data_IF_528746958294
#
_entry.id   IF_528746958294
#
_cell.length_a   1.000
_cell.length_b   1.000
_cell.length_c   1.000
_cell.angle_alpha   90.00
_cell.angle_beta   90.00
_cell.angle_gamma   90.00
#
_symmetry.space_group_name_H-M   'P 1'
#
loop_
_entity.id
_entity.type
_entity.pdbx_description
1 polymer ?
#
# COMPACT_ATOMS: atom_id res chain seq x y z
N UNK A 1 78.39 74.40 110.31
CA UNK A 1 78.52 73.55 109.44
C UNK A 1 77.97 72.30 110.48
N UNK A 2 76.75 71.62 109.73
CA UNK A 2 76.24 70.91 110.24
C UNK A 2 77.10 68.95 109.84
N UNK A 3 77.55 68.83 111.44
CA UNK A 3 78.62 67.22 111.24
C UNK A 3 77.10 65.88 110.81
N UNK A 4 77.11 65.62 109.99
CA UNK A 4 76.34 64.28 109.44
C UNK A 4 76.27 63.24 110.54
N UNK A 5 75.04 62.42 111.07
CA UNK A 5 74.74 61.65 111.84
C UNK A 5 75.61 60.43 111.71
N UNK A 6 75.94 60.32 110.55
CA UNK A 6 76.05 58.84 109.93
C UNK A 6 77.84 58.47 109.77
N UNK A 7 78.38 58.06 110.93
CA UNK A 7 79.89 57.66 110.59
C UNK A 7 79.71 56.01 110.47
N UNK A 8 80.16 55.19 109.45
CA UNK A 8 80.39 54.10 109.41
C UNK A 8 80.59 52.55 110.42
N UNK A 9 80.73 53.30 111.85
CA UNK A 9 81.84 52.69 112.62
C UNK A 9 80.75 52.54 113.97
N UNK A 10 79.48 52.45 113.36
CA UNK A 10 78.25 51.86 113.75
C UNK A 10 78.01 50.38 113.67
N UNK A 11 77.52 50.25 113.03
CA UNK A 11 77.52 49.13 112.02
C UNK A 11 78.72 47.52 111.97
N UNK A 12 79.02 47.73 113.47
CA UNK A 12 79.11 46.03 113.89
C UNK A 12 78.90 45.44 115.48
N UNK A 13 77.36 44.96 114.97
CA UNK A 13 76.68 43.80 115.81
C UNK A 13 76.88 42.81 115.92
N UNK A 14 77.21 41.68 116.78
CA UNK A 14 77.42 40.58 116.84
C UNK A 14 76.97 39.55 116.15
N UNK A 15 77.12 38.34 115.84
CA UNK A 15 76.95 37.50 115.04
C UNK A 15 75.39 36.55 115.48
N UNK A 16 75.11 37.25 116.06
CA UNK A 16 73.24 36.69 116.53
C UNK A 16 72.32 37.63 115.80
N UNK A 17 72.89 38.11 115.02
CA UNK A 17 71.03 39.09 114.44
C UNK A 17 71.17 38.82 113.07
N UNK A 18 70.46 37.54 113.04
CA UNK A 18 69.58 36.85 111.98
C UNK A 18 68.09 36.90 112.05
N UNK A 19 67.56 37.93 110.90
CA UNK A 19 66.23 37.67 111.01
C UNK A 19 65.22 38.39 112.31
N UNK A 20 65.45 39.69 111.54
CA UNK A 20 63.88 40.53 112.07
C UNK A 20 64.13 42.14 111.26
N UNK A 21 63.21 41.44 110.25
CA UNK A 21 63.19 42.68 109.53
C UNK A 21 62.65 43.75 110.20
N UNK A 22 63.68 45.49 109.94
CA UNK A 22 63.62 46.32 110.64
C UNK A 22 62.19 46.97 111.02
N UNK A 23 61.44 46.84 112.32
CA UNK A 23 60.70 46.94 112.76
C UNK A 23 60.35 48.27 112.69
N UNK A 24 60.87 49.17 112.45
CA UNK A 24 60.73 51.14 112.56
C UNK A 24 61.03 51.71 111.15
N UNK A 25 60.87 50.58 110.13
CA UNK A 25 60.73 51.51 108.47
C UNK A 25 59.27 51.83 108.56
N UNK A 26 59.32 53.15 107.76
CA UNK A 26 58.05 53.83 108.01
C UNK A 26 57.38 52.88 106.57
N UNK A 27 56.14 52.89 106.82
CA UNK A 27 55.31 51.86 106.13
C UNK A 27 55.44 52.27 104.85
N UNK A 28 55.21 53.01 104.12
CA UNK A 28 55.61 53.45 102.64
C UNK A 28 57.16 52.74 102.21
N UNK A 29 57.51 52.74 102.94
CA UNK A 29 59.18 51.84 102.55
C UNK A 29 59.24 50.29 102.61
N UNK A 30 58.53 49.89 103.71
CA UNK A 30 57.76 48.50 103.80
C UNK A 30 57.11 48.35 102.09
N UNK A 31 56.20 48.73 101.95
CA UNK A 31 55.28 48.63 100.80
C UNK A 31 56.19 48.84 99.84
N UNK A 32 57.29 49.84 99.26
CA UNK A 32 57.79 49.72 98.28
C UNK A 32 58.35 48.34 98.32
N UNK A 33 59.08 48.12 99.18
CA UNK A 33 60.43 46.82 99.20
C UNK A 33 59.19 45.43 98.52
N UNK A 34 57.84 45.43 98.79
CA UNK A 34 57.38 44.30 98.88
C UNK A 34 55.97 44.82 97.69
N UNK A 35 56.07 45.77 96.87
CA UNK A 35 56.05 46.34 95.76
C UNK A 35 56.48 45.86 94.57
N UNK A 36 58.11 45.45 95.06
CA UNK A 36 59.17 46.00 94.02
C UNK A 36 58.76 43.93 93.78
N UNK A 37 58.56 43.12 94.98
CA UNK A 37 58.31 41.98 94.55
C UNK A 37 57.27 41.37 94.04
N UNK A 38 55.74 41.75 94.11
CA UNK A 38 54.75 41.08 94.23
C UNK A 38 54.16 41.36 93.09
N UNK A 39 55.23 42.28 91.62
CA UNK A 39 55.23 42.54 90.33
C UNK A 39 55.60 41.15 89.49
N UNK A 40 55.46 39.68 89.54
CA UNK A 40 55.68 38.59 89.32
C UNK A 40 54.77 38.38 88.35
N UNK A 41 53.88 38.94 87.19
CA UNK A 41 53.48 38.46 86.28
C UNK A 41 54.15 38.93 85.13
N UNK A 42 54.90 38.75 84.96
CA UNK A 42 55.76 39.11 84.19
C UNK A 42 55.70 37.91 82.87
N UNK A 43 54.83 36.73 82.62
CA UNK A 43 54.72 36.13 81.83
C UNK A 43 53.59 36.63 80.52
N UNK A 44 52.86 37.20 80.30
CA UNK A 44 51.94 37.88 79.77
C UNK A 44 52.57 38.77 78.40
N UNK A 45 53.51 39.20 78.01
CA UNK A 45 54.13 39.77 76.88
C UNK A 45 54.79 38.96 75.81
N UNK A 46 55.18 37.63 76.41
CA UNK A 46 55.95 36.90 75.06
C UNK A 46 55.07 35.64 74.48
N UNK A 47 54.32 35.37 75.26
CA UNK A 47 53.40 34.36 74.56
C UNK A 47 52.74 34.61 73.22
N UNK A 48 52.58 36.08 72.86
CA UNK A 48 51.63 36.31 71.96
C UNK A 48 52.14 36.81 70.53
N UNK A 49 53.52 36.55 70.65
CA UNK A 49 54.35 36.90 69.44
C UNK A 49 53.55 35.66 68.21
N UNK A 50 53.16 36.20 66.99
CA UNK A 50 52.21 35.24 66.03
C UNK A 50 53.23 34.77 64.65
N UNK A 51 54.38 35.63 64.98
CA UNK A 51 55.19 34.65 63.85
C UNK A 51 56.81 34.22 64.35
N UNK A 52 56.89 33.92 65.72
CA UNK A 52 57.71 33.40 66.44
C UNK A 52 57.30 32.08 66.88
N UNK A 53 58.37 31.16 66.33
CA UNK A 53 57.70 29.50 66.32
C UNK A 53 57.74 29.34 67.80
N UNK A 54 56.45 29.35 68.49
CA UNK A 54 56.35 29.21 69.51
C UNK A 54 56.32 27.16 69.70
N UNK A 55 57.62 26.79 69.99
CA UNK A 55 57.75 25.04 69.54
C UNK A 55 56.64 24.77 70.37
N UNK A 56 56.35 25.11 71.57
CA UNK A 56 55.13 24.49 72.50
C UNK A 56 53.84 24.48 71.76
N UNK A 57 53.50 25.59 70.99
CA UNK A 57 52.40 25.69 70.39
C UNK A 57 51.72 24.83 69.01
N UNK A 58 53.00 24.01 68.68
CA UNK A 58 53.21 23.74 66.68
C UNK A 58 52.12 24.85 66.10
N UNK A 59 52.13 26.10 66.24
CA UNK A 59 51.65 27.05 65.24
C UNK A 59 52.93 27.63 64.18
N UNK A 60 52.30 27.25 63.01
CA UNK A 60 53.17 27.50 61.67
C UNK A 60 51.98 28.68 61.49
N UNK A 61 52.67 29.82 61.28
CA UNK A 61 51.72 31.27 60.77
C UNK A 61 51.74 30.37 59.33
N UNK A 62 50.31 30.78 58.87
CA UNK A 62 50.68 30.55 57.24
C UNK A 62 50.69 32.16 56.73
N UNK A 63 51.91 31.57 56.20
CA UNK A 63 52.43 33.23 55.67
C UNK A 63 51.70 33.27 54.00
N UNK A 64 51.45 35.12 54.35
CA UNK A 64 50.43 35.70 52.79
C UNK A 64 50.83 35.55 51.37
N UNK A 65 53.02 35.09 51.93
CA UNK A 65 53.38 34.88 50.69
C UNK A 65 53.50 33.78 49.87
N UNK A 66 53.15 32.55 50.37
CA UNK A 66 53.02 31.05 50.27
C UNK A 66 51.93 31.33 49.45
N UNK A 67 50.41 31.79 49.84
CA UNK A 67 49.62 31.94 49.51
C UNK A 67 49.42 32.37 48.20
N UNK A 68 49.90 33.68 47.90
CA UNK A 68 49.77 34.38 46.61
C UNK A 68 51.24 33.81 45.54
N UNK A 69 52.24 32.91 45.99
CA UNK A 69 52.96 31.91 45.03
C UNK A 69 51.78 31.07 44.49
N UNK A 70 51.38 30.64 45.55
CA UNK A 70 50.32 29.40 44.99
C UNK A 70 48.68 29.57 44.02
N UNK A 71 49.12 31.17 43.97
CA UNK A 71 47.39 31.62 43.37
C UNK A 71 48.28 32.18 42.09
N UNK A 72 49.53 32.56 42.12
CA UNK A 72 50.19 32.81 40.93
C UNK A 72 50.54 31.27 39.88
N UNK A 73 50.74 30.06 40.79
CA UNK A 73 51.11 29.30 40.56
C UNK A 73 49.64 28.75 39.17
N UNK A 74 48.80 28.52 40.38
CA UNK A 74 47.32 27.98 39.73
C UNK A 74 47.34 28.98 38.85
N UNK A 75 47.02 30.15 38.80
CA UNK A 75 46.60 30.88 37.28
C UNK A 75 47.88 30.65 36.33
N UNK A 76 49.24 30.59 36.44
CA UNK A 76 50.22 30.43 35.28
C UNK A 76 49.91 28.63 34.85
N UNK A 77 49.42 27.98 35.00
CA UNK A 77 48.86 26.36 35.23
C UNK A 77 47.60 26.50 34.29
N UNK A 78 46.66 27.51 35.12
CA UNK A 78 45.23 26.98 34.39
C UNK A 78 45.00 27.37 32.90
N UNK A 79 45.52 28.92 32.80
CA UNK A 79 45.70 29.64 31.64
C UNK A 79 46.59 29.05 30.83
N UNK A 80 47.81 28.42 30.97
CA UNK A 80 48.70 27.30 30.07
C UNK A 80 49.81 28.65 29.46
N UNK A 81 50.24 29.51 30.30
CA UNK A 81 51.25 30.89 29.96
C UNK A 81 52.72 29.97 29.98
N UNK A 82 53.43 30.38 28.24
CA UNK A 82 54.19 29.58 28.18
C UNK A 82 55.41 30.66 28.89
N UNK A 83 56.42 29.65 29.19
CA UNK A 83 57.97 30.22 29.48
C UNK A 83 57.89 31.66 29.00
N UNK A 84 57.95 31.69 27.63
CA UNK A 84 58.42 33.33 26.93
C UNK A 84 57.58 34.03 27.05
N UNK A 85 56.28 33.95 27.17
CA UNK A 85 55.64 35.31 27.72
C UNK A 85 56.00 36.27 28.52
N UNK A 86 55.65 37.60 28.31
CA UNK A 86 56.02 38.44 29.12
C UNK A 86 55.36 38.78 30.43
N UNK A 87 54.07 38.25 30.72
CA UNK A 87 53.19 37.94 31.90
C UNK A 87 53.71 37.32 32.57
N UNK A 88 53.96 35.67 32.12
CA UNK A 88 54.94 34.91 32.72
C UNK A 88 56.12 35.08 33.57
N UNK A 89 57.15 35.93 32.63
CA UNK A 89 58.27 36.06 32.57
C UNK A 89 57.95 37.38 34.45
N UNK A 90 57.11 38.41 34.22
CA UNK A 90 56.89 39.27 35.57
C UNK A 90 56.54 38.61 36.58
N UNK A 91 54.93 37.11 36.65
CA UNK A 91 54.67 36.90 37.68
C UNK A 91 55.62 35.84 38.31
N UNK A 92 56.84 35.26 37.52
CA UNK A 92 57.63 34.65 37.97
C UNK A 92 58.97 35.19 38.82
N UNK A 93 58.67 36.65 38.44
CA UNK A 93 59.68 37.73 38.94
C UNK A 93 59.28 37.97 40.44
N UNK A 94 57.92 38.08 40.61
CA UNK A 94 57.16 38.51 41.70
C UNK A 94 56.93 37.17 42.59
N UNK A 95 56.97 35.83 42.06
CA UNK A 95 56.99 34.65 42.73
C UNK A 95 59.01 34.87 43.95
N UNK A 96 59.94 35.25 42.65
CA UNK A 96 61.32 35.47 43.18
C UNK A 96 61.22 36.80 43.96
N UNK A 97 60.54 37.78 44.37
CA UNK A 97 60.31 38.85 45.05
C UNK A 97 59.74 38.57 46.45
N UNK A 98 58.94 37.67 46.12
CA UNK A 98 58.06 37.01 47.51
C UNK A 98 58.88 35.87 48.79
N UNK A 99 59.20 35.21 47.35
CA UNK A 99 60.28 33.92 48.01
C UNK A 99 61.70 34.96 48.94
N UNK A 100 62.26 35.60 48.11
CA UNK A 100 62.88 37.09 49.09
C UNK A 100 62.46 37.50 50.48
N UNK A 101 61.56 38.40 49.95
CA UNK A 101 60.50 39.14 51.01
C UNK A 101 60.79 38.42 52.30
N UNK A 102 60.17 36.69 51.92
CA UNK A 102 59.75 36.08 52.90
C UNK A 102 61.42 35.95 53.77
N UNK A 103 62.21 35.50 52.92
CA UNK A 103 63.48 34.79 53.96
C UNK A 103 64.17 36.21 54.66
N UNK A 104 64.11 37.24 54.07
CA UNK A 104 64.59 38.83 54.70
C UNK A 104 63.47 38.87 55.53
N UNK A 105 62.79 38.95 55.71
CA UNK A 105 61.57 38.96 56.87
C UNK A 105 62.23 38.08 57.72
N UNK A 106 61.78 36.78 57.68
CA UNK A 106 61.77 35.83 58.58
C UNK A 106 63.60 36.03 59.73
N UNK A 107 64.55 35.91 58.51
CA UNK A 107 65.97 36.27 59.10
C UNK A 107 65.70 37.93 60.25
N UNK A 108 64.95 38.86 59.74
CA UNK A 108 64.72 39.92 60.77
C UNK A 108 64.18 39.85 61.83
N UNK A 109 63.35 38.98 62.09
CA UNK A 109 62.31 38.38 62.97
C UNK A 109 63.26 37.55 64.07
N UNK A 110 63.92 36.48 63.33
CA UNK A 110 64.80 35.72 64.16
C UNK A 110 65.70 36.89 64.59
N UNK A 111 66.18 37.81 64.26
CA UNK A 111 67.73 38.86 65.06
C UNK A 111 66.45 39.16 66.35
N UNK A 112 65.77 39.44 66.19
CA UNK A 112 64.78 40.09 67.19
C UNK A 112 64.57 39.45 68.34
N UNK A 113 63.86 37.95 68.03
CA UNK A 113 63.93 36.72 69.27
C UNK A 113 65.07 36.58 69.62
N UNK A 114 66.23 36.53 68.98
CA UNK A 114 67.50 36.36 69.47
C UNK A 114 67.68 37.26 70.85
N UNK A 115 67.49 38.27 70.71
CA UNK A 115 67.85 39.60 71.22
C UNK A 115 66.77 39.84 72.58
N UNK A 116 65.51 39.49 72.06
CA UNK A 116 64.65 39.37 73.50
C UNK A 116 64.79 38.03 74.26
N UNK A 117 65.09 36.89 73.63
CA UNK A 117 65.86 35.71 74.02
C UNK A 117 67.35 36.08 75.25
N UNK A 118 67.81 36.95 75.17
CA UNK A 118 69.30 37.35 75.80
C UNK A 118 68.68 38.36 76.78
N UNK A 119 68.24 39.09 76.65
CA UNK A 119 67.37 40.19 77.47
C UNK A 119 66.55 39.70 78.40
N UNK A 120 66.04 38.42 78.01
CA UNK A 120 65.28 37.92 78.87
C UNK A 120 66.28 36.65 80.30
N UNK A 121 67.23 36.08 79.45
CA UNK A 121 68.27 35.33 79.98
C UNK A 121 68.69 36.19 81.18
N UNK A 122 69.32 37.71 80.78
CA UNK A 122 69.51 38.83 81.79
C UNK A 122 68.61 39.19 82.74
N UNK A 123 67.79 39.47 82.66
CA UNK A 123 66.33 39.41 83.76
C UNK A 123 66.28 38.16 84.62
N UNK A 124 66.12 37.23 83.96
CA UNK A 124 66.55 35.54 84.96
C UNK A 124 68.13 35.72 85.84
N UNK A 125 68.68 35.56 85.11
CA UNK A 125 69.86 36.20 85.90
C UNK A 125 69.93 36.94 87.09
N UNK A 126 68.81 38.02 86.95
CA UNK A 126 69.08 39.68 87.93
C UNK A 126 67.96 38.93 89.05
N UNK A 127 66.80 37.99 88.43
CA UNK A 127 66.09 37.35 89.67
C UNK A 127 66.79 36.42 90.74
N UNK A 128 67.57 35.61 90.04
CA UNK A 128 68.02 34.62 90.71
C UNK A 128 69.11 35.03 91.54
N UNK A 129 69.72 35.86 91.08
CA UNK A 129 70.93 36.34 92.25
C UNK A 129 70.56 36.24 93.85
N UNK A 130 71.11 35.45 94.38
CA UNK A 130 71.14 35.27 95.92
C UNK A 130 72.13 36.44 96.49
N UNK A 131 71.20 37.06 97.43
CA UNK A 131 71.93 37.99 97.78
C UNK A 131 73.11 37.49 98.91
N UNK A 132 73.96 38.31 98.07
CA UNK A 132 75.28 38.72 98.42
C UNK A 132 75.72 40.04 99.34
N UNK A 133 76.49 39.63 100.62
CA UNK A 133 76.71 40.46 102.06
C UNK A 133 77.01 41.80 101.54
N UNK A 134 78.00 41.47 100.19
CA UNK A 134 78.90 42.78 99.96
C UNK A 134 77.89 43.61 98.94
N UNK A 135 76.88 43.48 98.21
CA UNK A 135 75.80 43.82 97.21
C UNK A 135 74.77 44.32 98.28
N UNK A 136 74.43 45.69 98.89
CA UNK A 136 73.59 45.67 99.52
C UNK A 136 72.57 46.27 98.19
N UNK A 137 72.21 45.53 97.64
CA UNK A 137 71.13 46.01 96.48
C UNK A 137 69.85 46.32 97.10
N UNK A 138 69.22 47.74 96.85
CA UNK A 138 68.51 48.30 97.39
C UNK A 138 66.94 48.07 96.51
N UNK A 139 65.86 47.42 96.96
CA UNK A 139 64.93 47.05 96.38
C UNK A 139 64.79 48.38 94.97
N UNK A 140 64.51 49.50 94.85
CA UNK A 140 64.78 50.53 93.77
C UNK A 140 65.58 49.92 92.95
N UNK A 141 67.20 49.89 92.75
CA UNK A 141 68.05 49.39 91.96
C UNK A 141 67.44 48.54 90.95
N UNK A 142 67.32 47.23 92.04
CA UNK A 142 66.36 45.63 91.26
C UNK A 142 65.49 46.27 90.61
N UNK A 143 64.27 47.11 90.72
CA UNK A 143 63.39 47.60 89.99
C UNK A 143 63.71 48.71 88.94
N UNK A 144 64.91 49.03 88.59
CA UNK A 144 65.39 49.78 87.91
C UNK A 144 66.28 49.38 86.91
N UNK A 145 66.68 48.13 86.87
CA UNK A 145 67.57 47.09 86.10
C UNK A 145 66.52 46.58 85.75
N UNK A 146 65.04 45.94 86.08
CA UNK A 146 64.05 45.42 85.49
C UNK A 146 63.59 45.94 84.61
N UNK A 147 63.24 47.69 84.96
CA UNK A 147 62.10 48.32 84.31
C UNK A 147 63.04 48.71 83.01
N UNK A 148 64.28 48.72 83.03
CA UNK A 148 65.56 48.64 81.50
C UNK A 148 65.30 48.01 80.33
N UNK A 149 65.85 46.24 81.51
CA UNK A 149 65.44 45.11 80.84
C UNK A 149 63.81 44.81 79.64
N UNK A 150 62.83 45.56 81.03
CA UNK A 150 61.20 45.46 80.50
C UNK A 150 61.23 46.63 78.92
N UNK A 151 61.91 47.75 79.30
CA UNK A 151 62.02 48.79 78.20
C UNK A 151 62.44 48.05 76.65
N UNK A 152 63.61 47.50 76.78
CA UNK A 152 64.20 46.80 75.74
C UNK A 152 63.69 45.58 75.43
N UNK A 153 62.93 45.02 75.82
CA UNK A 153 61.75 44.15 75.71
C UNK A 153 61.26 44.80 74.49
N UNK A 154 60.27 45.61 74.86
CA UNK A 154 59.29 46.81 74.60
C UNK A 154 59.53 47.21 73.25
N UNK A 155 61.12 47.86 73.13
CA UNK A 155 61.77 48.01 72.33
C UNK A 155 61.37 47.24 70.89
N UNK A 156 62.01 45.91 71.37
CA UNK A 156 62.23 44.95 70.23
C UNK A 156 60.51 44.24 69.69
N UNK A 157 59.57 44.83 70.56
CA UNK A 157 58.30 44.41 70.43
C UNK A 157 57.66 45.41 69.80
N UNK A 158 57.88 46.90 69.66
CA UNK A 158 57.64 47.68 68.82
C UNK A 158 58.31 47.53 66.83
N UNK A 159 59.71 47.63 67.02
CA UNK A 159 60.37 46.85 66.04
C UNK A 159 60.09 45.66 65.37
N UNK A 160 59.60 44.29 65.66
CA UNK A 160 58.83 43.84 65.26
C UNK A 160 57.70 43.92 64.78
N UNK A 161 56.83 44.40 65.10
CA UNK A 161 55.29 44.72 65.00
C UNK A 161 55.63 45.78 63.27
N UNK A 162 56.25 46.63 63.60
CA UNK A 162 56.78 47.28 62.17
C UNK A 162 57.19 46.40 61.14
N UNK A 163 58.37 45.84 61.33
CA UNK A 163 58.61 44.47 60.32
C UNK A 163 57.27 44.06 59.37
N UNK A 164 56.66 43.36 60.75
CA UNK A 164 55.32 42.64 60.28
C UNK A 164 54.23 43.72 59.38
N UNK A 165 53.89 44.69 60.09
CA UNK A 165 53.30 46.02 59.31
C UNK A 165 53.74 46.22 57.74
N UNK A 166 55.39 46.32 57.70
CA UNK A 166 55.85 46.76 56.49
C UNK A 166 56.33 45.58 55.32
N UNK A 167 56.23 44.13 56.32
CA UNK A 167 55.78 43.01 55.33
C UNK A 167 53.93 42.05 54.66
N UNK A 168 53.57 42.62 55.44
CA UNK A 168 51.93 42.99 54.76
C UNK A 168 51.77 43.88 53.74
N UNK A 169 52.37 45.06 54.31
CA UNK A 169 51.76 45.61 53.16
C UNK A 169 52.66 45.97 51.47
N UNK A 170 53.88 45.37 51.68
CA UNK A 170 54.70 44.63 50.68
C UNK A 170 53.99 43.35 50.14
N UNK A 171 53.78 42.62 50.73
CA UNK A 171 52.62 41.37 50.27
C UNK A 171 51.81 42.22 49.61
N UNK A 172 50.97 42.82 50.02
CA UNK A 172 49.58 43.53 49.46
C UNK A 172 49.53 44.38 47.94
N UNK A 173 50.91 45.06 48.15
CA UNK A 173 51.28 45.59 46.84
C UNK A 173 51.68 44.96 45.52
N UNK A 174 52.48 43.62 45.83
CA UNK A 174 53.25 42.45 45.05
C UNK A 174 51.74 41.77 44.82
N UNK A 175 50.76 41.45 45.52
CA UNK A 175 49.44 40.50 45.27
C UNK A 175 48.43 41.81 43.97
N UNK A 176 48.48 43.12 44.50
CA UNK A 176 47.79 44.14 43.10
C UNK A 176 48.47 43.75 42.18
N UNK A 177 50.09 43.52 42.09
CA UNK A 177 50.74 43.82 40.63
C UNK A 177 50.52 42.68 39.80
N UNK A 178 50.54 41.66 40.48
CA UNK A 178 50.24 40.36 40.03
C UNK A 178 48.67 40.27 39.44
N UNK A 179 47.48 40.77 40.34
CA UNK A 179 46.29 40.84 39.91
C UNK A 179 46.23 41.64 38.19
N UNK A 180 46.89 42.64 38.59
CA UNK A 180 47.14 44.02 37.49
C UNK A 180 47.41 42.96 35.83
N UNK A 181 48.38 41.92 36.01
CA UNK A 181 49.08 41.43 35.28
C UNK A 181 48.06 39.85 34.53
N UNK A 182 47.28 39.46 35.62
CA UNK A 182 46.56 38.55 35.43
C UNK A 182 45.61 39.31 34.38
N UNK A 183 44.74 40.19 35.38
CA UNK A 183 44.01 41.24 34.49
C UNK A 183 44.42 41.59 33.23
N UNK A 184 45.35 42.18 32.48
CA UNK A 184 45.50 42.45 31.75
C UNK A 184 46.08 41.07 30.12
N UNK A 185 46.55 40.22 31.12
CA UNK A 185 46.63 38.98 30.48
C UNK A 185 45.03 38.48 29.74
N UNK A 186 44.13 38.18 30.79
CA UNK A 186 42.87 37.75 30.35
C UNK A 186 42.08 38.93 29.54
N UNK A 187 42.15 40.02 29.42
CA UNK A 187 41.80 41.16 28.24
C UNK A 187 42.27 40.79 26.87
N UNK A 188 43.70 40.90 26.61
CA UNK A 188 44.08 40.44 25.67
C UNK A 188 43.94 39.10 24.95
N UNK A 189 43.64 38.15 26.04
CA UNK A 189 42.92 36.97 25.49
C UNK A 189 41.58 37.27 24.86
N UNK A 190 40.59 37.65 25.64
CA UNK A 190 39.38 37.93 25.48
C UNK A 190 39.32 38.87 23.57
N UNK A 191 40.28 39.63 23.42
CA UNK A 191 40.19 40.50 22.67
C UNK A 191 40.81 39.79 21.02
N UNK A 192 42.03 39.00 21.43
CA UNK A 192 42.79 37.83 20.21
C UNK A 192 41.33 37.17 20.20
N UNK A 193 40.59 36.58 20.57
CA UNK A 193 39.28 35.13 20.47
C UNK A 193 38.41 35.89 19.71
N UNK A 194 37.62 37.43 20.35
CA UNK A 194 36.65 37.87 19.53
C UNK A 194 37.45 38.19 17.97
N UNK A 195 38.51 38.84 17.92
CA UNK A 195 39.46 39.15 16.49
C UNK A 195 39.24 37.61 15.54
N UNK A 196 40.07 36.85 15.78
CA UNK A 196 39.16 35.30 15.49
C UNK A 196 38.32 34.90 15.41
N UNK A 197 37.23 35.26 16.17
CA UNK A 197 36.02 35.12 15.71
C UNK A 197 35.07 35.83 14.34
N UNK A 198 35.63 36.95 14.45
CA UNK A 198 35.31 38.28 13.63
C UNK A 198 35.82 37.43 12.24
N UNK A 199 37.01 37.45 12.04
CA UNK A 199 37.69 36.74 10.78
C UNK A 199 37.21 36.07 10.45
N UNK A 200 36.93 34.56 10.96
CA UNK A 200 36.17 33.58 10.74
C UNK A 200 34.85 33.48 10.02
N UNK A 201 33.93 34.35 10.40
CA UNK A 201 32.79 35.17 10.19
C UNK A 201 33.13 36.03 8.89
N UNK A 202 33.81 36.70 8.39
CA UNK A 202 34.44 36.97 7.48
C UNK A 202 34.70 36.17 6.41
N UNK A 203 35.55 35.19 6.99
CA UNK A 203 36.09 34.25 5.92
C UNK A 203 34.65 33.07 5.51
N UNK A 204 33.91 33.16 6.30
CA UNK A 204 32.65 32.51 6.09
C UNK A 204 31.73 32.94 5.22
N UNK A 205 31.56 34.18 5.46
CA UNK A 205 30.64 35.44 4.16
C UNK A 205 31.02 35.11 3.08
N UNK A 206 32.20 35.04 2.51
CA UNK A 206 33.14 34.97 1.64
C UNK A 206 33.00 33.64 1.09
N UNK A 207 33.03 32.53 1.72
CA UNK A 207 32.71 31.45 1.20
C UNK A 207 31.00 31.49 0.68
N UNK A 208 30.39 31.73 1.51
CA UNK A 208 29.43 31.56 1.07
C UNK A 208 28.93 32.85 -0.23
N UNK A 209 29.40 33.60 -0.16
CA UNK A 209 29.18 34.29 -1.40
C UNK A 209 30.02 33.71 -3.00
N UNK A 210 31.02 33.33 -2.59
CA UNK A 210 31.53 32.83 -3.72
C UNK A 210 30.59 31.08 -4.10
N UNK A 211 30.39 30.59 -2.91
CA UNK A 211 28.50 29.54 -3.81
C UNK A 211 27.75 29.66 -4.25
N UNK A 212 27.63 31.15 -3.92
CA UNK A 212 25.98 31.51 -4.51
C UNK A 212 26.58 32.28 -5.71
N UNK A 213 27.49 32.74 -6.10
CA UNK A 213 27.71 33.34 -7.37
C UNK A 213 28.22 32.47 -7.81
N UNK A 214 29.08 31.02 -8.00
CA UNK A 214 28.53 29.51 -8.30
C UNK A 214 27.14 29.14 -8.66
N UNK A 215 26.21 28.68 -7.52
CA UNK A 215 25.07 28.37 -8.35
C UNK A 215 24.33 29.31 -9.19
N UNK A 216 24.62 31.17 -8.97
CA UNK A 216 23.94 31.78 -10.15
C UNK A 216 24.53 31.39 -11.01
N UNK A 217 25.25 31.07 -11.50
CA UNK A 217 26.41 31.06 -12.83
C UNK A 217 26.09 29.36 -13.64
N UNK A 218 26.08 28.68 -12.47
CA UNK A 218 25.28 27.21 -12.86
C UNK A 218 23.26 27.54 -12.98
N UNK A 219 22.80 28.25 -12.60
CA UNK A 219 21.43 28.75 -12.94
C UNK A 219 21.00 29.54 -14.16
N UNK A 220 22.30 29.89 -14.23
CA UNK A 220 22.06 30.92 -16.05
C UNK A 220 22.54 29.94 -17.09
N UNK A 221 23.53 28.74 -16.54
CA UNK A 221 23.98 28.31 -17.78
C UNK A 221 22.35 27.15 -18.11
N UNK A 222 21.48 26.77 -17.12
CA UNK A 222 20.34 25.92 -17.35
C UNK A 222 19.49 26.63 -18.05
N UNK A 223 19.11 27.84 -17.25
CA UNK A 223 18.26 28.66 -18.24
C UNK A 223 18.77 28.93 -19.55
N UNK A 224 19.90 28.96 -20.27
CA UNK A 224 20.29 28.91 -21.24
C UNK A 224 20.31 27.72 -21.81
N UNK A 225 20.26 26.46 -21.56
CA UNK A 225 19.49 25.04 -21.80
C UNK A 225 18.82 25.24 -22.40
N UNK A 226 17.38 24.98 -21.04
CA UNK A 226 16.11 24.87 -21.45
C UNK A 226 15.78 25.95 -22.28
N UNK A 227 15.93 27.21 -22.71
CA UNK A 227 15.44 27.92 -23.71
C UNK A 227 15.98 27.17 -25.41
N UNK A 228 16.95 26.19 -24.95
CA UNK A 228 17.69 25.73 -26.38
C UNK A 228 16.51 24.93 -26.41
N UNK A 229 16.06 23.87 -25.70
CA UNK A 229 15.36 23.08 -25.24
C UNK A 229 14.13 23.52 -26.05
N UNK A 230 13.48 24.61 -25.47
CA UNK A 230 12.25 24.98 -25.91
C UNK A 230 11.93 25.61 -27.44
N UNK A 231 13.45 26.20 -27.92
CA UNK A 231 13.42 26.34 -29.52
C UNK A 231 13.00 24.80 -30.26
N UNK A 232 13.79 23.76 -29.97
CA UNK A 232 14.27 22.48 -30.10
C UNK A 232 12.41 21.91 -30.34
N UNK A 233 11.73 21.90 -29.19
CA UNK A 233 10.11 21.80 -28.75
C UNK A 233 9.61 22.41 -30.37
N UNK A 234 9.28 23.46 -30.13
CA UNK A 234 8.82 24.62 -30.98
C UNK A 234 8.87 23.69 -32.36
N UNK A 235 10.14 23.72 -33.33
CA UNK A 235 10.51 23.13 -34.36
C UNK A 235 9.85 21.94 -34.35
N UNK A 236 10.25 20.87 -33.46
CA UNK A 236 9.51 19.42 -33.58
C UNK A 236 8.30 19.44 -33.64
N UNK A 237 7.13 20.37 -32.80
CA UNK A 237 5.94 20.99 -33.00
C UNK A 237 5.31 21.52 -34.29
N UNK A 238 5.94 22.14 -34.95
CA UNK A 238 5.83 23.18 -36.35
C UNK A 238 6.31 21.23 -37.47
N UNK A 239 7.22 20.93 -37.12
CA UNK A 239 7.19 19.73 -38.10
C UNK A 239 6.41 18.83 -37.69
N UNK A 240 5.95 18.45 -36.61
CA UNK A 240 4.46 17.36 -36.74
C UNK A 240 3.21 18.05 -37.05
N UNK A 241 2.90 19.40 -36.95
CA UNK A 241 1.78 20.24 -38.14
C UNK A 241 2.18 19.69 -39.41
N UNK A 242 3.18 20.11 -40.04
CA UNK A 242 3.64 19.64 -41.34
C UNK A 242 3.04 18.22 -41.69
N UNK A 243 3.60 17.28 -40.88
CA UNK A 243 3.55 15.74 -41.24
C UNK A 243 1.75 15.73 -41.12
N UNK A 244 0.89 15.91 -40.23
CA UNK A 244 -0.36 16.13 -39.92
C UNK A 244 -1.16 16.19 -41.20
N UNK A 245 -1.18 17.82 -41.25
CA UNK A 245 -1.47 18.03 -42.85
C UNK A 245 -1.00 17.45 -43.96
N UNK A 246 -0.15 16.87 -44.05
CA UNK A 246 0.28 15.84 -45.13
C UNK A 246 -0.30 15.06 -44.93
N UNK A 247 -0.23 14.19 -43.68
CA UNK A 247 -1.47 13.15 -43.50
C UNK A 247 -2.93 13.43 -44.34
N UNK A 248 -3.42 14.23 -43.37
CA UNK A 248 -4.78 14.69 -43.50
C UNK A 248 -5.00 14.68 -45.52
N UNK A 249 -3.76 15.74 -45.68
CA UNK A 249 -4.02 15.84 -47.76
C UNK A 249 -4.36 14.45 -48.00
N UNK A 250 -3.37 13.54 -47.82
CA UNK A 250 -3.15 12.27 -48.76
C UNK A 250 -4.52 11.38 -48.42
N UNK A 251 -4.90 11.91 -46.60
CA UNK A 251 -6.47 11.29 -46.34
C UNK A 251 -7.29 11.32 -47.68
N UNK A 252 -7.22 12.63 -47.59
CA UNK A 252 -8.63 13.40 -48.39
C UNK A 252 -8.57 12.90 -50.10
N UNK A 253 -7.01 13.01 -50.24
CA UNK A 253 -7.07 12.12 -52.17
C UNK A 253 -7.21 10.88 -52.35
N UNK A 254 -6.70 9.80 -50.79
CA UNK A 254 -7.24 8.56 -51.18
C UNK A 254 -8.76 8.45 -51.02
N UNK A 255 -9.35 9.09 -49.58
CA UNK A 255 -10.77 8.69 -49.71
C UNK A 255 -11.65 9.56 -50.68
N UNK A 256 -11.15 10.23 -51.36
CA UNK A 256 -12.03 11.02 -52.76
C UNK A 256 -11.49 9.96 -54.35
N UNK A 257 -10.47 9.54 -54.68
CA UNK A 257 -10.27 8.40 -55.48
C UNK A 257 -10.92 6.87 -54.82
N UNK A 258 -10.42 6.27 -53.76
CA UNK A 258 -11.51 5.62 -52.87
C UNK A 258 -13.34 5.62 -53.27
N UNK A 259 -13.12 6.12 -52.77
CA UNK A 259 -14.81 6.66 -52.22
C UNK A 259 -15.53 6.82 -54.15
N UNK A 260 -15.26 6.98 -55.12
CA UNK A 260 -16.28 7.26 -56.77
C UNK A 260 -15.59 5.89 -56.64
N UNK A 261 -14.30 5.04 -56.61
CA UNK A 261 -14.28 3.75 -56.91
C UNK A 261 -15.13 2.40 -56.09
N UNK A 262 -15.36 2.88 -54.97
CA UNK A 262 -16.40 2.06 -54.32
C UNK A 262 -17.64 2.43 -54.48
N UNK A 263 -18.15 3.50 -54.58
CA UNK A 263 -19.51 3.99 -55.41
C UNK A 263 -19.71 3.26 -56.44
N UNK A 264 -18.75 3.34 -57.38
CA UNK A 264 -18.92 2.61 -58.64
C UNK A 264 -18.93 0.77 -58.27
N UNK A 265 -18.10 -0.31 -57.37
CA UNK A 265 -18.30 -0.96 -57.28
C UNK A 265 -19.71 -1.53 -56.59
N UNK A 266 -20.27 -0.38 -55.32
CA UNK A 266 -21.29 -0.50 -55.22
C UNK A 266 -22.73 -0.39 -56.30
N UNK A 267 -22.71 0.23 -57.09
CA UNK A 267 -23.71 0.13 -58.30
C UNK A 267 -23.65 -0.90 -58.99
N UNK A 268 -22.47 -1.79 -59.33
CA UNK A 268 -21.96 -2.99 -59.75
C UNK A 268 -22.76 -3.93 -58.64
N UNK A 269 -22.90 -3.90 -57.67
CA UNK A 269 -23.28 -5.07 -56.80
C UNK A 269 -24.89 -4.97 -56.89
N UNK A 270 -25.31 -3.49 -56.89
CA UNK A 270 -26.82 -3.83 -57.15
C UNK A 270 -27.22 -3.94 -58.20
N UNK A 271 -26.64 -3.80 -59.15
CA UNK A 271 -27.33 -4.44 -60.45
C UNK A 271 -27.12 -5.98 -60.86
N UNK A 272 -26.15 -6.51 -60.56
CA UNK A 272 -26.02 -7.64 -60.19
C UNK A 272 -26.86 -8.75 -59.45
N UNK A 273 -27.49 -7.80 -58.22
CA UNK A 273 -28.28 -8.59 -57.00
C UNK A 273 -29.90 -8.37 -57.67
N UNK A 274 -29.70 -7.15 -58.28
CA UNK A 274 -31.17 -6.69 -59.65
C UNK A 274 -31.14 -8.16 -60.59
N UNK A 275 -30.54 -8.32 -61.05
CA UNK A 275 -30.64 -9.17 -62.25
C UNK A 275 -30.63 -10.98 -61.56
N UNK A 276 -29.89 -11.27 -60.65
CA UNK A 276 -30.10 -12.48 -60.05
C UNK A 276 -31.85 -12.50 -59.18
N UNK A 277 -32.07 -11.47 -58.49
CA UNK A 277 -34.04 -11.19 -58.43
C UNK A 277 -34.72 -11.37 -59.33
N UNK A 278 -34.91 -10.94 -60.63
CA UNK A 278 -34.93 -11.40 -62.28
C UNK A 278 -35.06 -12.74 -62.45
N UNK A 279 -33.67 -13.05 -62.47
CA UNK A 279 -33.56 -15.06 -62.57
C UNK A 279 -34.76 -15.65 -62.01
N UNK A 280 -34.43 -15.29 -59.94
CA UNK A 280 -34.82 -16.62 -59.26
C UNK A 280 -37.05 -15.79 -59.44
N UNK A 281 -37.41 -14.73 -59.84
CA UNK A 281 -38.59 -14.37 -60.07
C UNK A 281 -39.05 -15.56 -61.47
N UNK A 282 -37.84 -14.90 -62.75
CA UNK A 282 -38.56 -16.14 -63.72
C UNK A 282 -38.20 -17.49 -63.61
N UNK A 283 -37.30 -18.12 -63.02
CA UNK A 283 -37.65 -19.33 -62.44
C UNK A 283 -38.86 -19.89 -61.84
N UNK A 284 -38.92 -18.63 -60.57
CA UNK A 284 -40.15 -19.54 -60.35
C UNK A 284 -41.79 -19.06 -60.89
N UNK A 285 -41.76 -18.10 -62.08
CA UNK A 285 -42.59 -17.88 -62.41
C UNK A 285 -43.04 -19.24 -63.84
N UNK A 286 -41.50 -20.01 -64.36
CA UNK A 286 -41.44 -20.87 -65.02
C UNK A 286 -42.08 -22.21 -64.14
N UNK A 287 -41.72 -22.45 -63.28
CA UNK A 287 -42.02 -23.53 -62.37
C UNK A 287 -43.56 -23.71 -61.62
N UNK A 288 -44.15 -22.51 -61.57
CA UNK A 288 -45.51 -22.52 -61.52
C UNK A 288 -46.24 -22.93 -62.99
N UNK A 289 -46.13 -22.25 -64.04
CA UNK A 289 -46.23 -22.90 -65.66
C UNK A 289 -46.19 -24.36 -65.62
N UNK A 290 -44.76 -24.51 -65.37
CA UNK A 290 -45.06 -26.23 -65.42
C UNK A 290 -46.08 -26.79 -64.07
N UNK A 291 -46.25 -26.68 -63.26
CA UNK A 291 -47.29 -27.28 -62.17
C UNK A 291 -48.28 -27.47 -62.73
N UNK A 292 -48.61 -25.96 -63.57
CA UNK A 292 -49.88 -25.80 -63.75
C UNK A 292 -50.10 -26.76 -65.15
N UNK A 293 -49.55 -26.89 -65.77
CA UNK A 293 -49.59 -28.17 -66.95
C UNK A 293 -49.78 -29.19 -66.76
N UNK A 294 -48.59 -29.64 -65.46
CA UNK A 294 -48.89 -31.34 -64.99
C UNK A 294 -50.47 -31.31 -64.06
N UNK A 295 -50.75 -30.44 -63.31
CA UNK A 295 -52.14 -30.56 -63.35
C UNK A 295 -53.33 -30.59 -64.07
N UNK A 296 -53.30 -29.83 -65.59
CA UNK A 296 -53.82 -30.09 -66.24
C UNK A 296 -53.71 -31.11 -67.13
N UNK A 297 -52.58 -32.05 -67.49
CA UNK A 297 -52.40 -33.14 -67.58
C UNK A 297 -53.34 -34.14 -66.64
N UNK A 298 -52.93 -34.26 -65.26
CA UNK A 298 -53.69 -35.18 -64.14
C UNK A 298 -55.31 -34.83 -64.35
N UNK A 299 -55.36 -33.94 -64.95
CA UNK A 299 -57.39 -33.25 -64.74
C UNK A 299 -57.91 -34.04 -66.08
N UNK A 300 -57.24 -34.33 -67.53
CA UNK A 300 -57.81 -34.52 -68.89
C UNK A 300 -56.85 -36.41 -68.08
N UNK A 301 -56.04 -36.65 -67.52
CA UNK A 301 -56.55 -38.07 -67.12
C UNK A 301 -57.49 -38.97 -66.31
N UNK A 302 -57.54 -38.38 -65.67
CA UNK A 302 -58.88 -38.61 -64.87
C UNK A 302 -59.88 -38.34 -65.60
N UNK A 303 -60.31 -37.20 -66.59
CA UNK A 303 -61.27 -37.05 -67.26
C UNK A 303 -61.54 -38.41 -68.73
N UNK A 304 -60.34 -38.63 -68.55
CA UNK A 304 -59.72 -40.11 -69.91
C UNK A 304 -60.47 -41.14 -68.98
N UNK A 305 -59.98 -41.55 -67.54
CA UNK A 305 -60.28 -42.53 -66.66
C UNK A 305 -61.83 -42.59 -66.88
N UNK A 306 -62.60 -41.41 -66.46
CA UNK A 306 -63.85 -41.45 -66.39
C UNK A 306 -65.00 -41.85 -67.71
N UNK A 307 -64.16 -41.38 -68.95
CA UNK A 307 -64.96 -41.74 -70.01
C UNK A 307 -64.83 -42.99 -70.29
N UNK A 308 -63.48 -43.42 -69.90
CA UNK A 308 -63.13 -45.23 -70.06
C UNK A 308 -64.25 -45.68 -69.16
N UNK A 309 -64.59 -45.42 -67.71
CA UNK A 309 -65.61 -46.35 -67.16
C UNK A 309 -66.62 -46.11 -67.43
N UNK A 310 -67.33 -44.93 -68.24
CA UNK A 310 -68.94 -44.90 -68.58
C UNK A 310 -68.79 -45.17 -70.05
N UNK A 311 -67.66 -45.78 -70.72
CA UNK A 311 -67.82 -46.96 -71.98
C UNK A 311 -67.47 -48.14 -71.89
N UNK A 312 -66.91 -48.51 -70.31
CA UNK A 312 -67.15 -49.71 -69.63
C UNK A 312 -68.55 -50.52 -69.12
N UNK A 313 -69.28 -49.33 -68.77
CA UNK A 313 -70.55 -49.34 -68.29
C UNK A 313 -71.47 -49.83 -69.15
N UNK A 314 -71.29 -48.93 -70.79
CA UNK A 314 -72.14 -48.61 -71.31
C UNK A 314 -71.38 -50.23 -72.24
N UNK A 315 -70.74 -50.73 -72.74
CA UNK A 315 -70.53 -52.19 -73.23
C UNK A 315 -71.12 -53.12 -71.90
N UNK A 316 -70.88 -53.01 -70.76
CA UNK A 316 -71.96 -54.25 -69.69
C UNK A 316 -73.38 -53.83 -69.72
N UNK A 317 -74.08 -52.87 -69.92
CA UNK A 317 -75.49 -52.64 -70.61
C UNK A 317 -75.67 -52.91 -71.46
N UNK A 318 -74.87 -52.96 -72.63
CA UNK A 318 -74.74 -53.76 -74.07
C UNK A 318 -75.15 -55.23 -73.93
N UNK A 319 -74.11 -55.56 -73.07
CA UNK A 319 -74.39 -57.14 -72.70
C UNK A 319 -75.57 -57.53 -71.89
N UNK A 320 -75.72 -57.19 -71.22
CA UNK A 320 -77.12 -57.07 -70.48
C UNK A 320 -78.39 -57.51 -71.43
N UNK A 321 -78.54 -56.55 -72.46
CA UNK A 321 -79.49 -55.99 -73.04
C UNK A 321 -79.42 -57.35 -74.46
N UNK A 322 -78.27 -57.86 -74.97
CA UNK A 322 -78.13 -58.41 -75.52
C UNK A 322 -78.58 -60.03 -75.14
N UNK A 323 -78.20 -60.17 -73.87
CA UNK A 323 -79.01 -61.38 -72.69
C UNK A 323 -80.63 -61.59 -73.03
N UNK A 324 -81.12 -60.50 -72.44
CA UNK A 324 -82.26 -59.91 -72.47
C UNK A 324 -83.48 -60.42 -74.31
N UNK A 325 -82.82 -59.76 -75.49
CA UNK A 325 -82.62 -60.03 -76.86
C UNK A 325 -82.85 -61.54 -76.79
N UNK A 326 -81.92 -61.79 -76.86
CA UNK A 326 -81.77 -63.93 -76.52
C UNK A 326 -82.59 -64.78 -75.72
N UNK A 327 -83.27 -64.05 -74.43
CA UNK A 327 -84.33 -64.32 -73.56
C UNK A 327 -85.93 -64.72 -74.15
N UNK A 328 -85.76 -63.38 -75.02
CA UNK A 328 -86.63 -63.03 -76.34
C UNK A 328 -87.27 -64.08 -77.52
N UNK A 329 -86.46 -64.09 -78.03
CA UNK A 329 -85.75 -65.04 -78.94
C UNK A 329 -85.93 -66.37 -78.71
N UNK A 330 -85.54 -66.86 -77.63
CA UNK A 330 -85.85 -68.14 -77.51
C UNK A 330 -87.54 -68.19 -76.74
N UNK A 331 -88.23 -67.58 -76.51
CA UNK A 331 -89.65 -67.39 -76.04
C UNK A 331 -90.33 -67.35 -77.44
N UNK A 332 -90.46 -66.83 -78.03
CA UNK A 332 -90.52 -66.44 -79.70
C UNK A 332 -90.37 -68.24 -80.34
N UNK A 333 -89.46 -68.55 -80.46
CA UNK A 333 -89.29 -69.90 -81.27
C UNK A 333 -90.09 -70.84 -80.68
N UNK A 334 -89.97 -70.97 -78.97
CA UNK A 334 -91.21 -72.00 -79.11
C UNK A 334 -92.58 -71.47 -78.15
N UNK A 335 -92.77 -70.57 -79.29
CA UNK A 335 -94.60 -70.11 -79.54
C UNK A 335 -94.59 -70.23 -80.97
N UNK A 336 -93.87 -70.43 -81.65
CA UNK A 336 -94.25 -70.92 -83.39
C UNK A 336 -93.74 -71.95 -83.21
N UNK A 337 -93.21 -73.13 -82.45
CA UNK A 337 -93.27 -74.76 -82.70
C UNK A 337 -94.60 -75.03 -82.24
N UNK A 338 -95.55 -74.42 -81.29
CA UNK A 338 -96.35 -74.66 -80.54
C UNK A 338 -97.54 -74.59 -81.41
N UNK A 339 -97.66 -73.30 -82.39
CA UNK A 339 -98.58 -73.04 -83.26
C UNK A 339 -98.24 -74.29 -84.51
N UNK A 340 -97.44 -74.41 -84.94
CA UNK A 340 -97.34 -75.12 -85.91
C UNK A 340 -97.69 -76.67 -85.79
N UNK A 341 -97.61 -77.42 -84.04
CA UNK A 341 -98.30 -78.37 -84.16
C UNK A 341 -100.09 -78.32 -83.99
N UNK A 342 -99.97 -77.01 -83.72
CA UNK A 342 -101.84 -76.76 -83.59
C UNK A 342 -102.62 -76.66 -84.91
N UNK A 343 -101.51 -76.33 -86.09
CA UNK A 343 -101.93 -76.49 -87.58
C UNK A 343 -102.00 -77.96 -88.10
N UNK A 344 -101.31 -78.93 -88.13
CA UNK A 344 -101.09 -80.06 -88.41
C UNK A 344 -102.25 -81.33 -87.94
N UNK A 345 -102.45 -80.96 -86.37
CA UNK A 345 -104.16 -81.50 -86.10
C UNK A 345 -104.90 -80.89 -86.78
N UNK A 346 -104.80 -79.80 -86.93
CA UNK A 346 -106.32 -79.20 -87.29
C UNK A 346 -106.52 -80.11 -88.98
N UNK A 347 -105.32 -80.24 -90.12
CA UNK A 347 -105.67 -80.67 -91.41
C UNK A 347 -106.15 -81.97 -91.26
N UNK A 348 -105.35 -82.85 -90.24
CA UNK A 348 -105.64 -84.11 -90.03
C UNK A 348 -106.89 -84.70 -89.81
N UNK A 349 -107.78 -83.75 -89.23
CA UNK A 349 -109.53 -83.47 -88.04
C UNK A 349 -109.98 -83.27 -89.61
N UNK A 350 -109.83 -82.31 -90.92
CA UNK A 350 -110.35 -82.21 -91.81
C UNK A 350 -110.11 -83.51 -92.44
N UNK A 351 -108.96 -84.35 -93.07
CA UNK A 351 -109.11 -85.74 -94.04
C UNK A 351 -109.98 -86.11 -93.75
N UNK A 352 -110.18 -86.61 -92.38
CA UNK A 352 -111.00 -87.96 -91.30
C UNK A 352 -112.32 -87.59 -91.31
N UNK A 353 -113.11 -86.23 -91.45
CA UNK A 353 -114.20 -86.14 -92.05
C UNK A 353 -114.60 -86.35 -93.38
N UNK A 354 -113.55 -85.77 -94.13
CA UNK A 354 -114.40 -86.11 -95.85
C UNK A 354 -114.93 -87.79 -95.40
N UNK A 355 -113.63 -88.61 -95.23
CA UNK A 355 -113.86 -89.88 -94.92
C UNK A 355 -114.63 -90.84 -94.87
N UNK A 356 -115.23 -89.60 -93.76
CA UNK A 356 -116.72 -90.71 -93.01
C UNK A 356 -118.10 -89.82 -93.97
N UNK A 357 -117.76 -88.89 -94.49
CA UNK A 357 -119.16 -88.78 -95.33
C UNK A 357 -119.02 -89.35 -96.75
N UNK A 358 -117.72 -89.66 -97.54
CA UNK A 358 -118.00 -90.54 -98.56
C UNK A 358 -118.43 -92.16 -98.21
N UNK A 359 -117.86 -92.43 -97.31
CA UNK A 359 -118.39 -93.93 -96.58
C UNK A 359 -119.82 -93.81 -96.88
N UNK A 360 -120.34 -93.16 -96.26
CA UNK A 360 -121.93 -92.89 -95.78
C UNK A 360 -122.68 -92.92 -96.75
N UNK A 361 -122.19 -91.77 -97.82
CA UNK A 361 -122.96 -92.08 -99.28
C UNK A 361 -123.28 -93.45 -99.95
N UNK A 362 -122.25 -94.05 -99.96
CA UNK A 362 -121.98 -95.37 -100.86
C UNK A 362 -122.80 -96.18 -99.94
N UNK A 363 -122.43 -96.73 -98.88
CA UNK A 363 -123.52 -97.29 -97.91
C UNK A 363 -124.87 -97.54 -98.39
N UNK A 364 -125.09 -96.55 -98.17
CA UNK A 364 -126.69 -95.82 -98.50
C UNK A 364 -127.17 -96.71 -100.07
N UNK A 365 -125.78 -96.39 -101.18
CA UNK A 365 -126.46 -97.21 -102.42
C UNK A 365 -126.25 -98.51 -102.74
N UNK A 366 -125.85 -99.32 -101.61
CA UNK A 366 -125.43 -100.49 -101.51
C UNK A 366 -123.74 -101.17 -102.28
N UNK A 367 -123.27 -100.53 -102.14
CA UNK A 367 -121.94 -100.44 -102.76
C UNK A 367 -120.93 -100.84 -101.82
N UNK A 368 -119.82 -101.47 -102.75
CA UNK A 368 -118.93 -102.25 -101.37
C UNK A 368 -117.35 -101.37 -101.98
N UNK A 369 -116.13 -100.71 -101.34
CA UNK A 369 -114.92 -100.91 -101.85
C UNK A 369 -114.59 -101.53 -101.99
N UNK A 370 -114.13 -102.09 -103.54
CA UNK A 370 -112.85 -102.73 -103.89
C UNK A 370 -111.46 -102.65 -103.80
N UNK A 371 -110.74 -103.03 -102.66
CA UNK A 371 -109.31 -102.30 -102.49
C UNK A 371 -108.45 -102.24 -103.96
N UNK A 372 -108.69 -103.21 -104.34
CA UNK A 372 -107.68 -103.69 -105.75
C UNK A 372 -108.59 -103.18 -106.70
N UNK A 373 -109.00 -102.35 -107.06
CA UNK A 373 -109.39 -101.64 -108.31
C UNK A 373 -109.72 -100.32 -108.07
N UNK A 374 -109.96 -99.75 -106.79
CA UNK A 374 -109.94 -98.42 -106.33
C UNK A 374 -111.90 -98.02 -106.85
N UNK A 375 -112.37 -98.78 -107.01
CA UNK A 375 -113.91 -98.71 -107.52
C UNK A 375 -115.10 -99.04 -106.56
N UNK A 376 -115.96 -98.28 -106.52
CA UNK A 376 -117.19 -99.26 -105.93
C UNK A 376 -117.71 -99.97 -106.67
N UNK A 377 -118.26 -100.99 -106.08
CA UNK A 377 -118.80 -102.41 -107.15
C UNK A 377 -119.89 -102.56 -106.44
N UNK A 378 -121.71 -103.32 -106.62
CA UNK A 378 -122.91 -103.34 -106.28
C UNK A 378 -122.25 -104.81 -105.31
N UNK A 379 -122.58 -104.71 -104.63
CA UNK A 379 -122.75 -105.97 -103.27
C UNK A 379 -123.45 -107.47 -103.84
N UNK A 380 -122.72 -108.40 -103.82
CA UNK A 380 -123.33 -109.90 -104.40
C UNK A 380 -124.51 -110.03 -103.35
N UNK A 381 -125.38 -109.39 -102.80
CA UNK A 381 -126.39 -109.95 -102.07
C UNK A 381 -127.64 -109.22 -102.70
N UNK A 382 -127.23 -107.95 -103.44
CA UNK A 382 -128.19 -107.50 -104.25
C UNK A 382 -128.34 -108.15 -105.24
N UNK A 383 -127.07 -108.35 -106.03
CA UNK A 383 -126.95 -109.28 -107.72
C UNK A 383 -128.12 -110.18 -107.54
N UNK A 384 -127.99 -110.98 -105.87
CA UNK A 384 -128.97 -112.66 -105.58
C UNK A 384 -130.09 -112.05 -105.61
N UNK A 385 -130.93 -111.09 -104.99
CA UNK A 385 -132.17 -111.03 -105.11
C UNK A 385 -132.64 -111.02 -106.41
N UNK A 386 -132.10 -110.08 -107.39
CA UNK A 386 -132.66 -109.85 -108.41
C UNK A 386 -132.78 -111.22 -109.48
N UNK A 387 -131.77 -111.74 -109.46
CA UNK A 387 -132.06 -113.15 -110.26
C UNK A 387 -132.65 -114.30 -109.17
N UNK A 388 -132.81 -113.83 -108.02
CA UNK A 388 -134.38 -115.06 -107.24
C UNK A 388 -135.75 -114.47 -107.44
N UNK A 389 -136.06 -113.37 -108.09
CA UNK A 389 -137.45 -113.09 -108.49
C UNK A 389 -137.65 -113.55 -110.25
N UNK A 390 -136.49 -113.54 -111.04
CA UNK A 390 -136.44 -113.76 -112.51
C UNK A 390 -136.74 -115.44 -112.56
N UNK A 391 -136.01 -116.18 -111.58
CA UNK A 391 -136.29 -117.53 -111.65
C UNK A 391 -137.98 -118.10 -110.63
N UNK A 392 -138.40 -117.48 -110.11
CA UNK A 392 -139.76 -118.27 -109.93
C UNK A 392 -140.77 -117.82 -111.02
N UNK A 393 -140.38 -116.97 -111.87
CA UNK A 393 -141.24 -117.01 -113.11
C UNK A 393 -141.28 -117.51 -113.94
N UNK A 394 -140.34 -118.15 -113.59
CA UNK A 394 -139.96 -119.58 -114.96
C UNK A 394 -140.43 -120.64 -114.56
N UNK A 395 -140.34 -121.00 -112.99
CA UNK A 395 -140.94 -122.59 -112.53
C UNK A 395 -142.71 -122.90 -112.75
N UNK A 396 -143.10 -122.12 -112.23
CA UNK A 396 -144.32 -122.01 -112.05
C UNK A 396 -145.37 -122.26 -113.95
N UNK A 397 -144.87 -121.55 -114.63
CA UNK A 397 -144.98 -122.02 -116.39
C UNK A 397 -145.00 -123.82 -116.54
N UNK A 398 -143.89 -124.06 -116.14
CA UNK A 398 -143.61 -126.10 -116.59
C UNK A 398 -144.01 -126.87 -115.82
N UNK A 399 -145.38 -126.69 -114.66
CA UNK A 399 -146.11 -127.53 -114.38
C UNK A 399 -147.61 -128.12 -114.68
N UNK A 400 -147.15 -126.94 -115.85
CA UNK A 400 -148.51 -127.66 -117.26
C UNK A 400 -148.42 -128.84 -117.80
N UNK A 401 -147.80 -129.59 -117.45
CA UNK A 401 -147.06 -130.22 -118.83
C UNK A 401 -147.37 -131.87 -118.00
N UNK A 402 -147.52 -132.57 -116.85
CA UNK A 402 -147.67 -133.91 -116.24
C UNK A 402 -148.43 -134.73 -115.01
N UNK A 403 -149.62 -134.32 -115.41
CA UNK A 403 -151.25 -134.77 -114.84
C UNK A 403 -152.48 -134.41 -115.39
N UNK A 404 -153.02 -135.15 -116.03
CA UNK A 404 -153.34 -136.90 -115.99
C UNK A 404 -153.53 -137.53 -115.31
#
# INVERSE_FOLDING_TARGET
>A
MLKSPYHPDHIFGDEDTWYDAPADLPQQEIEEYFDALEDHDFRIGLATNRFVNNPEWNYWPILPTATLNNEIDIFVTEENLRNDAPEYIQLHGICAKLSKLHEDHERDIQVEDHTINMTLKKLWAITQTLYEPENVYTGSDYKRKRDLVLERINECSRTKKRLETEYIDTVSKLAKEAEEISQKWKKECREREAELAEQQMRANSLDTQHRLQNALGEKAILEGRLFGLQADNEFIENRMNRYQEGYNHLRRVRDGALGEHNQTINRAIEQRNNERLRVRNLQAHLKNHRDAIILERRRRDVARDNCSALLRNLDRARGELALGRRDLFEAKTRADYLNHGVDLLKMRLSDQRNWSDELEMHAMQGEVFNRMGGTWEPSVYKRRLEEYEEREIGERTAKRARHY
#
